data_IF_303651310323
#
_entry.id   IF_303651310323
#
_cell.length_a   1.000
_cell.length_b   1.000
_cell.length_c   1.000
_cell.angle_alpha   90.00
_cell.angle_beta   90.00
_cell.angle_gamma   90.00
#
_symmetry.space_group_name_H-M   'P 1'
#
loop_
_entity.id
_entity.type
_entity.pdbx_description
1 polymer ?
#
# COMPACT_ATOMS: atom_id res chain seq x y z
N UNK A 1 -15.18 -10.16 68.52
CA UNK A 1 -15.13 -9.54 66.88
C UNK A 1 -15.58 -10.51 65.70
N UNK A 2 -16.55 -9.87 65.03
CA UNK A 2 -17.30 -10.90 64.20
C UNK A 2 -16.30 -11.02 62.95
N UNK A 3 -16.43 -12.29 62.81
CA UNK A 3 -15.66 -12.41 60.83
C UNK A 3 -17.39 -12.71 60.49
N UNK A 4 -17.57 -11.91 59.75
CA UNK A 4 -18.88 -11.82 58.36
C UNK A 4 -18.09 -12.65 57.14
N UNK A 5 -19.30 -13.71 56.63
CA UNK A 5 -18.77 -14.66 55.66
C UNK A 5 -19.68 -13.94 54.99
N UNK A 6 -19.77 -13.23 53.90
CA UNK A 6 -20.38 -12.99 52.65
C UNK A 6 -20.48 -14.05 51.77
N UNK A 7 -21.37 -14.87 51.43
CA UNK A 7 -22.01 -15.15 50.74
C UNK A 7 -22.35 -14.46 49.63
N UNK A 8 -20.92 -14.18 48.42
CA UNK A 8 -21.83 -13.61 46.92
C UNK A 8 -22.28 -14.39 45.77
N UNK A 9 -23.50 -14.73 46.07
CA UNK A 9 -24.48 -14.98 44.70
C UNK A 9 -24.25 -14.48 43.85
N UNK A 10 -23.68 -14.82 42.28
CA UNK A 10 -23.22 -14.24 41.59
C UNK A 10 -24.60 -15.11 40.95
N UNK A 11 -26.02 -14.23 40.95
CA UNK A 11 -26.62 -14.23 39.79
C UNK A 11 -25.92 -14.26 38.65
N UNK A 12 -26.08 -15.42 37.35
CA UNK A 12 -25.40 -15.98 35.95
C UNK A 12 -27.26 -15.15 35.31
N UNK A 13 -26.75 -13.57 34.71
CA UNK A 13 -27.87 -13.03 34.16
C UNK A 13 -27.38 -13.79 32.94
N UNK A 14 -27.51 -14.98 32.69
CA UNK A 14 -27.52 -15.29 31.11
C UNK A 14 -28.97 -14.68 30.19
N UNK A 15 -28.29 -13.70 29.37
CA UNK A 15 -28.91 -13.23 28.51
C UNK A 15 -28.84 -14.03 27.13
N UNK A 16 -30.24 -14.89 27.35
CA UNK A 16 -30.84 -15.64 26.66
C UNK A 16 -31.55 -14.34 25.51
N UNK A 17 -30.44 -14.19 24.36
CA UNK A 17 -30.62 -14.07 23.34
C UNK A 17 -31.46 -14.99 22.23
N UNK A 18 -32.78 -15.00 22.54
CA UNK A 18 -33.72 -15.02 21.81
C UNK A 18 -33.70 -14.00 20.58
N UNK A 19 -33.03 -15.31 19.18
CA UNK A 19 -33.87 -14.26 18.25
C UNK A 19 -35.00 -14.34 17.58
N UNK A 20 -35.64 -13.43 18.24
CA UNK A 20 -36.82 -12.78 17.61
C UNK A 20 -36.71 -13.06 16.44
N UNK A 21 -37.72 -14.48 16.25
CA UNK A 21 -38.65 -14.75 15.03
C UNK A 21 -39.25 -13.62 14.76
N UNK A 22 -39.03 -12.52 14.00
CA UNK A 22 -39.52 -11.31 13.27
C UNK A 22 -40.72 -12.67 12.23
N UNK A 23 -42.16 -11.97 12.66
CA UNK A 23 -42.84 -12.90 11.90
C UNK A 23 -43.43 -12.39 10.35
N UNK A 24 -43.21 -13.00 9.54
CA UNK A 24 -43.12 -12.79 7.96
C UNK A 24 -41.64 -12.52 7.18
N UNK A 25 -40.60 -12.86 8.34
CA UNK A 25 -39.03 -12.44 7.85
C UNK A 25 -39.03 -14.33 7.26
N UNK A 26 -38.46 -14.09 6.20
CA UNK A 26 -38.22 -16.04 5.86
C UNK A 26 -36.76 -15.24 5.40
N UNK A 27 -35.79 -16.54 5.03
CA UNK A 27 -34.49 -16.89 4.02
C UNK A 27 -35.06 -17.78 3.21
N UNK A 28 -34.46 -17.53 1.88
CA UNK A 28 -34.64 -18.10 0.82
C UNK A 28 -33.39 -18.81 0.03
N UNK A 29 -32.88 -19.60 -0.09
CA UNK A 29 -31.88 -20.19 -0.60
C UNK A 29 -31.43 -19.81 -1.48
N UNK A 30 -30.39 -19.15 -1.64
CA UNK A 30 -29.25 -18.35 -2.87
C UNK A 30 -28.28 -19.67 -3.62
N UNK A 31 -27.32 -20.03 -2.62
CA UNK A 31 -26.00 -20.90 -3.26
C UNK A 31 -25.42 -21.35 -2.43
N UNK A 32 -24.74 -22.55 -2.41
CA UNK A 32 -23.30 -23.05 -1.82
C UNK A 32 -22.07 -23.12 -2.38
N UNK A 33 -20.98 -23.19 -1.25
CA UNK A 33 -20.16 -22.95 -1.81
C UNK A 33 -19.30 -24.06 -0.32
N UNK A 34 -18.31 -25.02 -1.23
CA UNK A 34 -17.75 -25.92 -0.13
C UNK A 34 -16.36 -25.21 -0.39
N UNK A 35 -15.73 -25.35 0.57
CA UNK A 35 -14.20 -25.65 0.88
C UNK A 35 -13.90 -26.74 1.41
N UNK A 36 -12.39 -27.03 1.99
CA UNK A 36 -12.14 -28.10 2.48
C UNK A 36 -12.25 -28.54 4.02
N UNK A 37 -12.97 -27.34 4.66
CA UNK A 37 -12.97 -27.29 5.71
C UNK A 37 -14.58 -27.08 6.06
N UNK A 38 -15.35 -26.64 5.43
CA UNK A 38 -16.64 -26.20 5.56
C UNK A 38 -17.32 -25.74 4.43
N UNK A 39 -18.89 -26.15 4.79
CA UNK A 39 -20.15 -26.10 3.59
C UNK A 39 -20.66 -24.78 3.88
N UNK A 40 -20.80 -23.51 3.13
CA UNK A 40 -20.82 -22.04 3.27
C UNK A 40 -22.57 -21.79 2.23
N UNK A 41 -23.63 -22.16 3.24
CA UNK A 41 -24.98 -21.87 1.98
C UNK A 41 -25.75 -20.74 2.51
N UNK A 42 -25.60 -20.17 1.25
CA UNK A 42 -26.40 -18.82 1.70
C UNK A 42 -27.51 -18.66 1.50
N UNK A 43 -27.99 -17.44 1.77
CA UNK A 43 -29.53 -17.27 1.66
C UNK A 43 -29.88 -15.36 1.52
N UNK A 44 -31.04 -15.64 0.75
CA UNK A 44 -31.58 -14.20 0.61
C UNK A 44 -32.57 -13.67 1.25
N UNK A 45 -33.23 -12.81 1.59
CA UNK A 45 -34.48 -12.03 2.96
C UNK A 45 -35.36 -11.98 2.23
N UNK A 46 -36.67 -12.80 2.60
CA UNK A 46 -37.94 -12.17 2.27
C UNK A 46 -38.72 -11.41 3.71
N UNK A 47 -39.67 -10.34 2.72
CA UNK A 47 -40.09 -10.10 4.16
C UNK A 47 -41.85 -10.22 4.25
N UNK A 48 -42.84 -10.51 4.44
CA UNK A 48 -44.38 -10.78 4.04
C UNK A 48 -44.19 -11.37 2.62
N UNK A 49 -43.17 -11.97 1.76
CA UNK A 49 -42.84 -12.22 0.48
C UNK A 49 -42.48 -11.14 -0.56
N UNK A 50 -42.02 -10.45 0.08
CA UNK A 50 -41.31 -9.12 -0.31
C UNK A 50 -40.06 -9.43 -0.48
N UNK A 51 -39.37 -8.92 -1.46
CA UNK A 51 -37.77 -9.31 -1.41
C UNK A 51 -37.00 -8.16 -0.75
N UNK A 52 -36.19 -8.50 0.00
CA UNK A 52 -34.69 -7.48 0.54
C UNK A 52 -34.27 -7.68 -0.50
N UNK A 53 -33.54 -6.66 -0.72
CA UNK A 53 -32.30 -5.99 -1.64
C UNK A 53 -30.78 -6.05 -0.85
N UNK A 54 -30.07 -6.51 -1.31
CA UNK A 54 -28.70 -6.43 -0.64
C UNK A 54 -28.37 -7.19 0.49
N UNK A 55 -28.91 -7.78 1.44
CA UNK A 55 -29.14 -8.38 2.31
C UNK A 55 -28.53 -9.71 2.34
N UNK A 56 -27.90 -10.81 3.16
CA UNK A 56 -27.39 -12.00 3.42
C UNK A 56 -27.42 -12.52 4.41
N UNK A 57 -28.36 -13.90 4.70
CA UNK A 57 -28.16 -15.00 5.19
C UNK A 57 -27.09 -15.89 5.54
N UNK A 58 -25.94 -16.30 6.27
CA UNK A 58 -25.22 -17.47 5.80
C UNK A 58 -25.28 -18.44 6.83
N UNK A 59 -25.12 -19.72 6.19
CA UNK A 59 -24.94 -20.78 7.19
C UNK A 59 -23.35 -21.02 7.16
N UNK A 60 -22.95 -21.53 7.70
CA UNK A 60 -21.40 -22.01 7.75
C UNK A 60 -21.60 -23.49 8.74
N UNK A 61 -21.93 -24.44 7.94
CA UNK A 61 -21.80 -26.02 8.47
C UNK A 61 -20.31 -26.71 8.29
N UNK A 62 -20.44 -27.24 9.23
CA UNK A 62 -19.07 -28.62 8.84
C UNK A 62 -19.38 -29.60 7.61
N UNK A 63 -18.21 -30.72 7.34
CA UNK A 63 -18.40 -30.87 5.97
C UNK A 63 -19.65 -32.06 6.20
N UNK A 64 -19.66 -32.75 7.47
CA UNK A 64 -20.26 -34.10 8.01
C UNK A 64 -22.10 -32.69 8.54
N UNK A 65 -22.45 -31.78 8.00
CA UNK A 65 -23.83 -30.76 8.21
C UNK A 65 -24.11 -30.09 9.79
N UNK A 66 -23.34 -30.61 10.59
CA UNK A 66 -23.66 -29.77 11.68
C UNK A 66 -23.30 -28.27 11.45
N UNK A 67 -24.18 -27.72 11.79
CA UNK A 67 -24.13 -26.46 12.21
C UNK A 67 -22.84 -25.39 12.74
N UNK A 68 -21.75 -24.85 12.20
CA UNK A 68 -20.87 -24.02 13.10
C UNK A 68 -21.33 -22.75 13.23
N UNK A 69 -21.27 -22.00 12.72
CA UNK A 69 -21.75 -20.75 12.64
C UNK A 69 -22.59 -19.85 11.47
N UNK A 70 -23.45 -19.02 12.10
CA UNK A 70 -24.58 -18.04 11.08
C UNK A 70 -24.20 -16.68 11.55
N UNK A 71 -23.82 -16.09 9.97
CA UNK A 71 -24.02 -14.21 9.78
C UNK A 71 -25.35 -13.82 9.01
N UNK A 72 -25.45 -12.49 9.71
CA UNK A 72 -26.84 -12.13 8.80
C UNK A 72 -25.68 -10.92 8.45
N UNK A 73 -25.81 -10.09 7.42
CA UNK A 73 -25.79 -8.67 6.86
C UNK A 73 -27.30 -7.88 7.23
N UNK A 74 -28.27 -8.15 7.59
CA UNK A 74 -29.79 -7.38 7.92
C UNK A 74 -29.40 -7.10 9.57
N UNK A 75 -28.91 -5.91 9.47
CA UNK A 75 -28.98 -5.08 11.20
C UNK A 75 -30.02 -5.47 11.93
N UNK A 76 -29.71 -5.33 13.33
CA UNK A 76 -30.73 -5.00 14.02
C UNK A 76 -31.81 -3.96 13.93
N UNK A 77 -31.08 -2.88 13.59
CA UNK A 77 -32.49 -1.85 13.10
C UNK A 77 -33.46 -1.82 12.18
N UNK A 78 -32.42 -2.59 10.72
CA UNK A 78 -33.28 -2.84 9.88
C UNK A 78 -34.43 -4.00 10.27
N UNK A 79 -34.00 -4.72 10.97
CA UNK A 79 -35.10 -5.98 11.60
C UNK A 79 -36.01 -5.32 12.30
N UNK A 80 -35.93 -4.37 13.55
CA UNK A 80 -36.93 -3.69 14.18
C UNK A 80 -37.84 -2.77 13.60
N UNK A 81 -37.57 -2.19 11.84
CA UNK A 81 -37.86 -1.23 11.69
C UNK A 81 -39.24 -2.07 10.80
N UNK A 82 -38.91 -3.64 10.45
CA UNK A 82 -39.97 -4.06 9.76
C UNK A 82 -41.41 -4.42 10.10
N UNK A 83 -42.23 -3.98 9.24
CA UNK A 83 -43.61 -3.77 9.75
C UNK A 83 -44.75 -3.86 8.84
N UNK A 84 -46.20 -4.23 9.12
CA UNK A 84 -46.92 -4.60 7.74
C UNK A 84 -47.64 -3.98 6.83
N UNK A 85 -47.29 -2.37 6.99
CA UNK A 85 -47.18 -1.43 6.19
C UNK A 85 -46.72 -1.54 5.14
N UNK A 86 -44.89 -2.28 5.08
CA UNK A 86 -44.31 -2.59 3.71
C UNK A 86 -44.43 -2.78 2.81
N UNK A 87 -44.43 -1.93 1.29
CA UNK A 87 -44.97 -2.47 0.22
C UNK A 87 -43.92 -2.68 -0.70
N UNK A 88 -44.12 -3.65 -1.72
CA UNK A 88 -43.51 -3.92 -2.60
C UNK A 88 -43.30 -3.01 -3.77
N UNK A 89 -42.66 -3.23 -5.16
CA UNK A 89 -41.87 -4.77 -5.28
C UNK A 89 -40.92 -5.56 -4.66
N UNK A 90 -40.26 -4.55 -3.54
CA UNK A 90 -39.07 -5.20 -2.97
C UNK A 90 -38.60 -3.89 -2.02
N UNK A 91 -37.73 -4.30 -1.08
CA UNK A 91 -37.50 -3.40 0.18
C UNK A 91 -35.91 -3.46 -0.12
N UNK A 92 -35.20 -1.98 0.25
CA UNK A 92 -33.93 -1.24 -0.09
C UNK A 92 -33.73 -0.34 1.62
N UNK A 93 -33.06 -1.09 2.21
CA UNK A 93 -32.99 -0.20 3.57
C UNK A 93 -31.72 0.50 3.36
N UNK A 94 -32.12 1.64 3.52
CA UNK A 94 -31.45 3.20 3.53
C UNK A 94 -31.70 4.33 4.39
N UNK A 95 -30.66 5.25 5.35
CA UNK A 95 -30.56 6.08 6.22
C UNK A 95 -31.93 5.59 7.51
N UNK A 96 -31.93 4.78 7.82
CA UNK A 96 -32.83 4.10 8.86
C UNK A 96 -34.07 3.66 8.73
N UNK A 97 -34.80 3.73 6.83
CA UNK A 97 -36.43 3.36 6.30
C UNK A 97 -35.46 2.10 5.65
N UNK A 98 -37.26 1.62 5.35
CA UNK A 98 -37.52 0.51 4.58
C UNK A 98 -37.77 1.63 3.26
N UNK A 99 -37.56 1.28 2.18
CA UNK A 99 -37.68 1.71 0.54
C UNK A 99 -38.78 1.18 -0.12
N UNK A 100 -40.10 0.82 -0.47
CA UNK A 100 -40.26 0.46 -1.97
C UNK A 100 -39.57 0.73 -2.87
N UNK A 101 -38.63 -0.33 -3.41
CA UNK A 101 -37.72 0.02 -4.85
C UNK A 101 -38.14 -1.07 -6.21
N UNK A 102 -38.11 -0.45 -7.49
CA UNK A 102 -37.84 -1.61 -8.62
C UNK A 102 -36.05 -1.18 -8.71
N UNK A 103 -35.36 -2.21 -8.75
CA UNK A 103 -33.97 -2.44 -9.49
C UNK A 103 -33.90 -2.54 -11.05
N UNK A 104 -33.00 -1.80 -11.26
CA UNK A 104 -33.25 -1.92 -12.85
C UNK A 104 -31.36 -1.93 -12.77
N UNK A 105 -30.63 -2.93 -14.06
CA UNK A 105 -29.73 -3.57 -13.87
C UNK A 105 -29.02 -2.99 -15.39
N UNK A 106 -27.75 -1.92 -15.21
CA UNK A 106 -27.18 -2.28 -17.02
C UNK A 106 -25.59 -2.80 -16.59
N UNK A 107 -25.84 -3.59 -17.79
CA UNK A 107 -24.22 -3.98 -17.48
C UNK A 107 -24.22 -4.35 -19.49
N UNK A 108 -23.38 -3.65 -20.43
CA UNK A 108 -23.13 -3.13 -21.39
C UNK A 108 -21.94 -3.24 -21.88
N UNK A 109 -20.76 -4.10 -20.82
CA UNK A 109 -19.33 -4.08 -21.06
C UNK A 109 -18.63 -3.06 -21.16
N UNK A 110 -19.18 -1.80 -20.31
CA UNK A 110 -18.46 -0.19 -20.52
C UNK A 110 -18.61 0.03 -18.99
N UNK A 111 -20.19 0.32 -18.68
CA UNK A 111 -20.81 0.61 -17.55
C UNK A 111 -21.99 -0.55 -17.13
N UNK A 112 -21.49 -0.95 -16.00
CA UNK A 112 -22.09 -1.74 -14.89
C UNK A 112 -22.82 -1.14 -13.37
N UNK A 113 -24.10 -0.89 -13.40
CA UNK A 113 -24.81 -0.19 -12.74
C UNK A 113 -25.91 -0.63 -12.36
N UNK A 114 -26.52 -0.47 -11.06
CA UNK A 114 -27.85 -0.95 -10.43
C UNK A 114 -28.77 0.52 -10.08
N UNK A 115 -29.73 0.75 -10.78
CA UNK A 115 -30.35 1.91 -10.67
C UNK A 115 -31.98 1.71 -9.36
N UNK A 116 -32.17 1.94 -8.46
CA UNK A 116 -33.51 1.85 -7.86
C UNK A 116 -34.44 2.98 -8.22
N UNK A 117 -35.25 2.47 -8.72
CA UNK A 117 -36.48 3.57 -8.80
C UNK A 117 -37.44 3.55 -7.51
N UNK A 118 -38.45 4.45 -7.04
CA UNK A 118 -39.67 4.81 -6.34
C UNK A 118 -40.65 4.59 -7.45
N UNK A 119 -41.94 4.31 -6.70
CA UNK A 119 -43.32 4.01 -7.49
C UNK A 119 -43.88 4.70 -8.12
N UNK A 120 -43.42 6.21 -8.07
CA UNK A 120 -43.39 7.01 -9.22
C UNK A 120 -42.16 6.94 -10.87
N UNK A 121 -41.79 5.99 -10.09
CA UNK A 121 -40.74 5.91 -11.35
C UNK A 121 -39.48 7.28 -11.76
N UNK A 122 -39.33 7.64 -10.33
CA UNK A 122 -38.29 8.47 -10.00
C UNK A 122 -36.91 7.59 -9.48
N UNK A 123 -35.88 8.01 -10.33
CA UNK A 123 -34.36 7.62 -9.25
C UNK A 123 -34.22 7.88 -8.06
N UNK A 124 -34.04 7.09 -7.20
CA UNK A 124 -33.64 7.15 -5.81
C UNK A 124 -32.31 7.28 -5.27
N UNK A 125 -31.51 5.79 -6.06
CA UNK A 125 -29.73 5.76 -5.98
C UNK A 125 -29.64 4.72 -6.88
N UNK A 126 -27.92 5.21 -7.39
CA UNK A 126 -27.42 4.73 -8.41
C UNK A 126 -26.25 3.60 -7.83
N UNK A 127 -26.16 2.65 -7.86
CA UNK A 127 -25.54 1.81 -7.16
C UNK A 127 -24.15 1.41 -8.32
N UNK A 128 -22.96 1.63 -8.61
CA UNK A 128 -22.21 1.84 -9.52
C UNK A 128 -21.07 0.12 -8.81
N UNK A 129 -21.20 -0.79 -10.39
CA UNK A 129 -20.26 -1.53 -10.06
C UNK A 129 -18.91 -1.77 -10.40
N UNK A 130 -18.64 -0.73 -11.65
CA UNK A 130 -17.71 -0.93 -12.02
C UNK A 130 -16.09 -0.87 -10.81
N UNK A 131 -15.20 -1.56 -11.37
CA UNK A 131 -13.99 -1.34 -10.64
C UNK A 131 -13.58 -0.06 -11.52
N UNK A 132 -13.11 1.11 -10.91
CA UNK A 132 -12.72 1.96 -11.20
C UNK A 132 -11.49 2.09 -10.69
N UNK A 133 -10.24 2.50 -12.03
CA UNK A 133 -8.62 2.68 -11.73
C UNK A 133 -9.09 4.33 -10.96
N UNK A 134 -8.84 4.15 -9.42
CA UNK A 134 -8.51 5.77 -8.64
C UNK A 134 -7.06 5.93 -9.04
N UNK A 135 -6.54 6.19 -10.14
CA UNK A 135 -4.92 6.77 -10.84
C UNK A 135 -4.94 7.76 -11.50
N UNK A 136 -4.16 8.60 -11.73
CA UNK A 136 -4.28 9.38 -12.76
C UNK A 136 -2.36 9.88 -12.76
N UNK A 137 -2.07 10.22 -14.19
CA UNK A 137 -0.66 10.86 -14.31
C UNK A 137 -0.60 11.94 -14.01
N UNK A 138 0.77 12.05 -13.12
CA UNK A 138 1.25 13.75 -12.98
C UNK A 138 3.07 13.99 -13.39
N UNK A 139 3.10 15.02 -13.75
CA UNK A 139 4.50 15.32 -14.33
C UNK A 139 5.31 15.07 -12.76
N UNK A 140 6.45 14.67 -12.86
CA UNK A 140 7.40 14.86 -11.43
C UNK A 140 8.76 15.89 -12.32
N UNK A 141 9.43 16.23 -11.14
CA UNK A 141 10.99 16.16 -11.12
C UNK A 141 11.57 15.54 -10.67
N UNK A 142 12.59 14.85 -11.17
CA UNK A 142 13.57 13.88 -10.71
C UNK A 142 15.07 13.95 -11.28
N UNK A 143 16.18 13.75 -10.26
CA UNK A 143 17.25 13.44 -10.70
C UNK A 143 17.13 11.67 -11.20
N UNK A 144 17.87 11.56 -12.47
CA UNK A 144 17.98 10.19 -13.35
C UNK A 144 19.36 9.65 -13.92
N UNK A 145 19.95 8.75 -12.97
CA UNK A 145 19.85 8.19 -11.75
C UNK A 145 19.84 9.53 -10.51
N UNK A 146 21.25 9.90 -10.68
CA UNK A 146 21.56 10.92 -10.16
C UNK A 146 21.99 12.39 -10.79
N UNK A 147 22.14 13.41 -10.10
CA UNK A 147 22.19 14.91 -10.98
C UNK A 147 23.58 14.53 -11.60
N UNK A 148 24.83 14.36 -11.50
CA UNK A 148 26.22 13.82 -11.80
C UNK A 148 26.42 13.37 -12.85
N UNK A 149 26.40 12.02 -12.37
CA UNK A 149 26.93 11.16 -13.80
C UNK A 149 25.86 11.30 -15.23
N UNK A 150 24.96 11.30 -15.58
CA UNK A 150 24.50 11.67 -16.91
C UNK A 150 25.15 12.38 -17.61
N UNK A 151 25.64 13.64 -16.50
CA UNK A 151 26.03 14.74 -17.14
C UNK A 151 28.10 15.18 -17.24
N UNK A 152 28.45 13.52 -16.64
CA UNK A 152 30.08 13.40 -16.70
C UNK A 152 30.35 14.32 -15.81
N UNK A 153 30.06 14.87 -14.72
CA UNK A 153 30.20 15.62 -13.32
C UNK A 153 30.52 14.57 -12.14
N UNK A 154 31.74 15.28 -11.32
CA UNK A 154 31.61 14.70 -10.18
C UNK A 154 31.55 15.95 -8.94
N UNK A 155 31.07 15.06 -7.89
CA UNK A 155 30.83 15.85 -6.90
C UNK A 155 32.44 16.85 -6.09
N UNK A 156 31.74 17.75 -6.12
CA UNK A 156 32.54 19.09 -5.71
C UNK A 156 32.46 20.49 -6.33
N UNK A 157 33.25 21.37 -5.69
CA UNK A 157 32.75 23.01 -6.20
C UNK A 157 31.54 23.45 -6.19
N UNK A 158 30.62 23.36 -7.30
CA UNK A 158 29.36 23.93 -7.49
C UNK A 158 28.48 22.49 -7.36
N UNK A 159 28.84 21.32 -7.20
CA UNK A 159 28.31 20.28 -7.60
C UNK A 159 28.35 19.42 -6.33
N UNK A 160 27.74 20.10 -4.70
CA UNK A 160 28.02 19.45 -3.73
C UNK A 160 26.42 19.88 -3.25
N UNK A 161 25.61 18.86 -2.00
CA UNK A 161 24.45 19.10 -1.82
C UNK A 161 23.90 20.18 -0.90
N UNK A 162 25.13 20.77 -0.10
CA UNK A 162 24.92 22.25 0.91
C UNK A 162 23.45 21.99 1.48
N UNK A 163 22.79 20.82 1.37
CA UNK A 163 21.83 20.91 2.52
C UNK A 163 20.60 21.60 1.67
N UNK A 164 20.54 21.40 0.51
CA UNK A 164 19.60 21.60 -0.53
C UNK A 164 19.73 23.52 -0.76
N UNK A 165 21.12 23.97 -0.11
CA UNK A 165 21.12 25.34 -0.49
C UNK A 165 22.19 25.71 -2.33
N UNK A 166 22.03 24.71 -3.15
CA UNK A 166 22.88 24.76 -4.15
C UNK A 166 21.57 24.44 -5.42
N UNK A 167 19.91 24.46 -5.27
CA UNK A 167 18.93 24.01 -6.05
C UNK A 167 19.53 24.90 -7.30
N UNK A 168 19.82 25.97 -7.14
CA UNK A 168 19.58 27.06 -8.38
C UNK A 168 20.85 26.08 -9.35
N UNK A 169 22.12 25.54 -9.05
CA UNK A 169 22.82 24.60 -9.65
C UNK A 169 22.18 23.05 -9.99
N UNK A 170 21.54 21.93 -9.05
CA UNK A 170 21.06 21.44 -9.58
C UNK A 170 19.64 21.04 -9.95
N UNK A 171 18.89 21.76 -9.72
CA UNK A 171 17.90 21.74 -10.68
C UNK A 171 17.60 21.68 -12.10
N UNK A 172 19.00 22.86 -12.35
CA UNK A 172 19.22 22.57 -14.07
C UNK A 172 19.48 21.11 -14.32
N UNK A 173 19.94 20.14 -13.57
CA UNK A 173 20.25 18.73 -13.97
C UNK A 173 18.73 17.93 -13.65
N UNK A 174 18.26 18.07 -13.28
CA UNK A 174 16.68 17.66 -13.06
C UNK A 174 16.16 16.94 -14.42
N UNK A 175 15.33 16.10 -14.97
CA UNK A 175 14.51 16.02 -15.91
C UNK A 175 13.17 16.24 -15.48
N UNK A 176 12.37 16.50 -15.97
CA UNK A 176 10.53 16.04 -15.89
C UNK A 176 10.56 14.65 -17.05
N UNK A 177 9.32 14.09 -16.06
CA UNK A 177 8.84 12.86 -16.37
C UNK A 177 7.49 12.90 -15.53
N UNK A 178 7.31 11.75 -15.90
CA UNK A 178 5.70 11.18 -15.17
C UNK A 178 5.61 10.29 -14.18
N UNK A 179 4.82 9.58 -13.50
CA UNK A 179 4.45 8.64 -13.19
C UNK A 179 3.06 8.53 -12.73
N UNK A 180 2.73 7.31 -12.72
CA UNK A 180 1.27 6.79 -12.42
C UNK A 180 0.83 6.76 -10.92
N UNK A 181 -0.32 7.89 -10.33
CA UNK A 181 -0.17 7.43 -8.49
C UNK A 181 -1.67 7.68 -8.17
N UNK A 182 -2.11 7.45 -6.96
CA UNK A 182 -3.72 7.00 -6.82
C UNK A 182 -4.29 8.57 -6.50
N UNK A 183 -5.53 8.39 -6.79
CA UNK A 183 -6.52 9.69 -6.23
C UNK A 183 -7.58 9.13 -5.10
N UNK A 184 -7.19 9.49 -4.12
CA UNK A 184 -8.28 9.31 -2.55
C UNK A 184 -9.08 10.38 -2.18
N UNK A 185 -10.29 10.30 -2.33
CA UNK A 185 -11.11 11.26 -2.30
C UNK A 185 -10.93 12.34 -2.86
N UNK A 186 -10.87 13.13 -4.35
CA UNK A 186 -10.07 13.93 -5.01
C UNK A 186 -8.72 14.28 -4.38
N UNK A 187 -7.87 13.87 -3.98
CA UNK A 187 -6.39 14.10 -3.35
C UNK A 187 -5.59 13.11 -4.19
N UNK A 188 -5.18 13.76 -4.65
CA UNK A 188 -3.73 12.73 -5.13
C UNK A 188 -2.65 12.53 -4.20
N UNK A 189 -2.08 11.02 -4.56
CA UNK A 189 -1.46 10.92 -3.39
C UNK A 189 -0.15 10.51 -4.00
N UNK A 190 0.75 10.62 -3.40
CA UNK A 190 2.42 10.05 -3.79
C UNK A 190 2.34 8.34 -3.35
N UNK A 191 1.43 7.39 -4.20
CA UNK A 191 0.55 5.94 -3.96
C UNK A 191 0.91 5.29 -5.26
N UNK A 192 1.05 3.97 -5.46
CA UNK A 192 0.64 3.06 -6.08
C UNK A 192 0.12 1.71 -6.20
N UNK A 193 0.46 1.31 -6.68
CA UNK A 193 0.43 -0.51 -6.62
C UNK A 193 1.45 -0.77 -6.61
N UNK A 194 3.18 0.17 -6.28
CA UNK A 194 3.76 -0.67 -5.86
C UNK A 194 4.55 0.22 -4.88
N UNK A 195 4.14 1.58 -4.54
CA UNK A 195 4.72 2.11 -3.12
C UNK A 195 3.12 2.99 -2.35
N UNK A 196 3.94 3.17 -1.15
CA UNK A 196 3.03 4.06 -0.65
C UNK A 196 3.81 5.17 0.23
N UNK A 197 4.06 6.52 0.16
CA UNK A 197 5.04 7.18 0.90
C UNK A 197 4.34 7.73 2.38
N UNK A 198 4.88 7.72 3.14
CA UNK A 198 4.20 7.90 4.47
C UNK A 198 5.01 8.15 5.73
N UNK A 199 4.71 9.06 6.22
CA UNK A 199 5.17 9.82 7.56
C UNK A 199 5.42 8.85 8.32
N UNK A 200 5.96 8.25 8.95
CA UNK A 200 6.20 6.87 10.06
C UNK A 200 7.64 7.08 11.04
N UNK A 201 8.38 7.65 11.05
CA UNK A 201 9.82 7.69 11.87
C UNK A 201 10.20 9.92 11.81
N UNK A 202 11.18 9.73 12.66
CA UNK A 202 11.55 11.38 12.93
C UNK A 202 12.67 11.94 11.67
N UNK A 203 12.50 12.75 11.12
CA UNK A 203 11.54 14.16 11.47
C UNK A 203 10.05 13.80 10.85
N UNK A 204 9.64 14.81 11.27
CA UNK A 204 7.34 14.12 11.06
C UNK A 204 7.36 14.85 10.06
N UNK A 205 7.89 14.92 8.40
CA UNK A 205 6.80 15.87 7.67
C UNK A 205 6.01 15.50 6.65
N UNK A 206 5.23 16.41 6.59
CA UNK A 206 4.18 16.09 5.61
C UNK A 206 3.94 15.57 4.63
N UNK A 207 3.62 14.44 3.91
CA UNK A 207 3.58 14.04 2.37
C UNK A 207 2.72 14.91 1.60
N UNK A 208 3.28 15.50 1.05
CA UNK A 208 2.66 16.63 -0.40
C UNK A 208 1.76 15.74 -1.27
N UNK A 209 0.40 16.30 -0.98
CA UNK A 209 -1.02 16.12 -1.78
C UNK A 209 -1.00 17.52 -3.30
N UNK A 210 0.09 17.72 -3.31
CA UNK A 210 0.07 18.95 -4.71
C UNK A 210 1.18 18.81 -5.84
N UNK A 211 0.65 18.17 -6.73
CA UNK A 211 1.61 17.75 -8.16
C UNK A 211 2.27 18.88 -8.77
N UNK A 212 1.71 20.61 -7.92
CA UNK A 212 2.62 21.51 -8.18
C UNK A 212 3.51 22.06 -7.99
N UNK A 213 4.32 20.69 -6.64
CA UNK A 213 4.97 21.10 -5.73
C UNK A 213 5.59 20.22 -6.40
N UNK A 214 5.49 18.90 -7.25
CA UNK A 214 6.45 17.82 -7.26
C UNK A 214 7.31 17.98 -8.96
N UNK A 215 7.14 19.74 -9.22
CA UNK A 215 8.07 20.23 -10.47
C UNK A 215 8.72 21.23 -10.10
N UNK A 216 8.49 21.75 -8.28
CA UNK A 216 9.06 23.31 -8.51
C UNK A 216 11.04 23.02 -7.91
N UNK A 217 11.79 21.24 -7.79
CA UNK A 217 12.87 21.65 -7.89
C UNK A 217 13.15 21.24 -6.56
N UNK A 218 14.92 20.85 -6.05
CA UNK A 218 14.96 20.02 -4.88
C UNK A 218 15.21 20.63 -3.80
N UNK A 219 14.95 21.95 -3.62
CA UNK A 219 15.02 22.37 -2.22
C UNK A 219 13.96 22.35 -1.21
N UNK A 220 13.29 21.30 -1.33
CA UNK A 220 11.82 21.13 -0.98
C UNK A 220 11.59 19.57 -0.60
N UNK A 221 11.64 19.28 0.84
CA UNK A 221 11.08 18.15 1.16
C UNK A 221 9.98 16.87 0.25
N UNK A 222 9.26 18.01 -0.26
CA UNK A 222 8.40 17.46 -1.41
C UNK A 222 9.67 16.50 -2.41
N UNK A 223 10.50 17.11 -3.19
CA UNK A 223 11.86 16.70 -4.10
C UNK A 223 11.67 14.74 -3.78
N UNK A 224 12.51 14.69 -2.22
CA UNK A 224 12.92 13.01 -1.99
C UNK A 224 11.36 12.33 -2.22
N UNK A 225 10.52 13.15 -1.78
CA UNK A 225 9.12 12.06 -1.60
C UNK A 225 8.65 11.62 -3.17
N UNK A 226 8.87 12.47 -4.57
CA UNK A 226 8.50 13.08 -5.82
C UNK A 226 9.97 11.13 -5.85
N UNK A 227 11.39 11.37 -5.48
CA UNK A 227 12.67 10.63 -6.06
C UNK A 227 12.00 9.17 -5.71
N UNK A 228 11.92 8.71 -4.49
CA UNK A 228 11.27 7.83 -3.92
C UNK A 228 10.08 7.05 -4.38
N UNK A 229 9.07 7.71 -4.76
CA UNK A 229 7.34 7.67 -5.82
C UNK A 229 8.00 7.12 -6.81
N UNK A 230 8.88 8.22 -8.11
CA UNK A 230 9.64 7.34 -9.06
C UNK A 230 10.23 6.26 -9.24
N UNK A 231 11.13 6.24 -8.60
CA UNK A 231 12.20 5.34 -8.55
C UNK A 231 11.71 3.88 -8.61
N UNK A 232 10.70 3.72 -7.45
CA UNK A 232 10.88 2.63 -6.74
C UNK A 232 9.35 1.91 -7.82
N UNK A 233 8.73 3.23 -8.62
CA UNK A 233 7.46 2.75 -9.54
C UNK A 233 8.38 2.04 -10.52
N UNK A 234 9.13 3.29 -11.54
CA UNK A 234 9.90 2.61 -12.54
C UNK A 234 10.57 1.14 -12.33
N UNK A 235 11.22 0.93 -11.38
CA UNK A 235 11.94 -0.33 -11.08
C UNK A 235 11.04 -1.52 -10.86
N UNK A 236 9.66 -1.48 -10.41
CA UNK A 236 8.63 -2.62 -10.26
C UNK A 236 8.04 -2.81 -11.97
N UNK A 237 7.64 -1.39 -12.63
CA UNK A 237 7.39 -1.32 -13.70
C UNK A 237 8.13 -2.36 -14.68
N UNK A 238 9.91 -2.07 -14.26
CA UNK A 238 10.57 -2.85 -15.14
C UNK A 238 10.62 -4.60 -14.60
N UNK A 239 10.99 -4.80 -13.69
CA UNK A 239 10.19 -6.03 -12.90
C UNK A 239 8.83 -6.64 -13.48
N UNK A 240 7.57 -6.26 -13.21
CA UNK A 240 6.76 -6.54 -13.93
C UNK A 240 6.86 -6.76 -15.52
N UNK A 241 7.55 -6.26 -16.19
CA UNK A 241 7.88 -6.51 -17.39
C UNK A 241 8.52 -7.60 -17.67
N UNK A 242 9.47 -7.94 -17.25
CA UNK A 242 10.16 -9.05 -16.86
C UNK A 242 9.51 -10.36 -16.32
N UNK A 243 8.15 -10.03 -16.10
CA UNK A 243 7.18 -11.24 -15.46
C UNK A 243 7.59 -11.96 -14.01
N UNK A 244 8.43 -10.76 -13.26
CA UNK A 244 8.83 -10.75 -11.53
C UNK A 244 7.49 -9.88 -10.93
N UNK A 245 6.62 -9.43 -11.60
CA UNK A 245 5.45 -8.62 -10.47
C UNK A 245 5.00 -8.88 -9.45
N UNK A 246 5.25 -10.41 -9.47
CA UNK A 246 4.26 -11.27 -8.39
C UNK A 246 5.72 -11.28 -6.92
N UNK A 247 6.81 -10.60 -6.87
CA UNK A 247 7.63 -10.66 -5.82
C UNK A 247 7.57 -9.79 -4.97
N UNK A 248 6.70 -8.54 -5.32
CA UNK A 248 6.56 -7.51 -3.94
C UNK A 248 5.09 -7.55 -4.60
N UNK A 249 4.03 -8.21 -4.18
CA UNK A 249 2.65 -8.24 -3.90
C UNK A 249 2.06 -7.11 -3.85
N UNK A 250 2.76 -6.26 -2.73
CA UNK A 250 2.19 -5.09 -1.79
C UNK A 250 3.06 -4.35 -2.22
N UNK A 251 2.61 -2.68 -2.20
CA UNK A 251 2.88 -1.42 -2.29
C UNK A 251 4.15 -1.11 -1.02
N UNK A 252 5.10 -1.02 -0.74
CA UNK A 252 6.19 -0.99 -0.26
C UNK A 252 5.75 0.73 0.67
N UNK A 253 6.14 0.72 1.71
CA UNK A 253 5.41 1.52 2.60
C UNK A 253 7.01 2.61 2.86
N UNK A 254 7.28 3.65 2.47
CA UNK A 254 8.07 4.58 2.52
C UNK A 254 8.30 5.55 3.07
N UNK A 255 9.33 6.15 4.25
CA UNK A 255 9.64 7.07 4.72
C UNK A 255 10.96 7.60 4.14
N UNK A 256 10.48 9.01 3.24
CA UNK A 256 12.19 9.74 2.86
C UNK A 256 12.58 10.80 3.45
N UNK A 257 12.15 11.19 4.88
CA UNK A 257 12.35 11.67 5.99
C UNK A 257 12.63 11.28 7.07
N UNK A 258 13.56 9.74 7.09
CA UNK A 258 13.67 9.13 8.44
C UNK A 258 14.51 9.10 8.98
N UNK A 259 14.86 8.22 10.21
CA UNK A 259 16.13 7.78 10.83
C UNK A 259 16.85 9.57 11.64
N UNK A 260 15.41 10.32 11.77
CA UNK A 260 15.96 11.79 12.69
C UNK A 260 16.95 12.42 12.07
N UNK A 261 16.89 12.28 10.87
CA UNK A 261 18.29 13.14 9.72
C UNK A 261 19.69 12.29 9.98
N UNK A 262 19.63 11.44 9.92
CA UNK A 262 20.88 10.52 10.07
C UNK A 262 21.28 10.61 8.73
N UNK A 263 22.87 10.38 8.09
CA UNK A 263 23.26 10.11 7.07
C UNK A 263 23.28 8.32 6.93
N UNK A 264 22.13 7.88 6.41
CA UNK A 264 21.53 6.48 6.33
C UNK A 264 20.43 6.28 5.37
N UNK A 265 20.37 4.99 5.33
CA UNK A 265 19.19 4.51 5.09
C UNK A 265 19.09 2.86 5.11
N UNK A 266 17.66 2.20 5.26
CA UNK A 266 17.71 1.15 5.54
C UNK A 266 15.87 0.17 5.15
N UNK A 267 16.45 -0.94 5.08
CA UNK A 267 15.13 -1.80 4.12
C UNK A 267 14.55 -2.42 6.06
N UNK A 268 13.67 -2.11 6.34
CA UNK A 268 13.16 -2.98 7.82
C UNK A 268 12.00 -4.05 7.43
N UNK A 269 12.36 -5.52 7.50
CA UNK A 269 11.43 -6.43 7.21
C UNK A 269 10.42 -6.54 7.94
N UNK A 270 10.73 -6.50 9.55
CA UNK A 270 10.32 -6.41 10.73
C UNK A 270 8.88 -5.79 10.93
N UNK A 271 8.59 -5.12 9.82
CA UNK A 271 7.16 -4.17 9.57
C UNK A 271 6.31 -4.66 8.68
N UNK A 272 4.96 -4.53 8.57
CA UNK A 272 3.88 -5.08 8.02
C UNK A 272 2.99 -4.32 7.41
N UNK A 273 2.86 -3.44 6.02
CA UNK A 273 4.11 -4.10 5.11
C UNK A 273 5.02 -3.82 5.63
N UNK A 274 6.59 -4.27 5.09
CA UNK A 274 7.82 -3.70 4.97
C UNK A 274 8.03 -2.52 4.87
N UNK A 275 9.31 -1.86 5.16
CA UNK A 275 9.24 -0.38 5.47
C UNK A 275 10.98 0.19 4.68
N UNK A 276 10.91 1.28 3.73
CA UNK A 276 12.09 1.58 3.70
C UNK A 276 11.98 2.98 4.59
N UNK A 277 13.21 3.51 4.60
CA UNK A 277 13.43 4.36 5.73
C UNK A 277 14.53 5.25 4.91
N UNK A 278 15.12 6.53 4.62
CA UNK A 278 15.83 7.44 4.15
C UNK A 278 16.12 8.61 5.20
N UNK A 279 17.09 8.98 5.48
CA UNK A 279 17.58 9.89 5.84
C UNK A 279 18.10 11.09 5.62
N UNK A 280 18.42 12.18 5.73
CA UNK A 280 18.66 13.86 4.88
C UNK A 280 20.17 13.91 5.74
N UNK A 281 20.85 13.20 6.03
CA UNK A 281 22.59 13.25 6.82
C UNK A 281 23.39 13.34 5.70
N UNK A 282 23.95 14.19 5.64
CA UNK A 282 25.37 14.50 4.43
C UNK A 282 24.52 14.66 3.04
N UNK A 283 24.35 13.66 2.19
CA UNK A 283 23.43 14.08 0.91
C UNK A 283 22.19 13.30 1.48
N UNK A 284 20.74 13.63 1.33
CA UNK A 284 19.81 13.51 1.22
C UNK A 284 20.20 12.01 1.00
N UNK A 285 20.05 10.62 1.32
CA UNK A 285 19.80 9.59 0.96
C UNK A 285 18.58 9.30 0.13
N UNK A 286 17.25 9.51 -0.70
CA UNK A 286 16.14 9.57 -1.14
C UNK A 286 16.04 10.70 -2.59
N UNK A 287 17.88 11.37 -2.96
CA UNK A 287 17.82 12.07 -3.94
C UNK A 287 18.90 11.12 -4.37
N UNK A 288 19.47 10.36 -4.22
CA UNK A 288 20.41 8.87 -5.22
C UNK A 288 19.51 7.83 -5.34
N UNK A 289 19.07 7.57 -6.78
CA UNK A 289 18.35 6.30 -6.83
C UNK A 289 19.31 5.30 -7.16
N UNK A 290 20.49 5.13 -6.75
CA UNK A 290 21.04 3.91 -6.44
C UNK A 290 21.26 3.74 -5.05
N UNK A 291 20.59 4.31 -3.88
CA UNK A 291 20.23 4.64 -2.60
C UNK A 291 18.82 4.06 -2.79
N UNK A 292 17.77 4.79 -3.40
CA UNK A 292 16.30 4.33 -3.30
C UNK A 292 16.70 2.85 -3.56
N UNK A 293 17.18 2.41 -5.16
CA UNK A 293 16.95 0.62 -5.38
C UNK A 293 18.03 -0.21 -5.34
N UNK A 294 18.80 0.19 -3.93
CA UNK A 294 19.62 -0.45 -3.51
C UNK A 294 18.36 -1.18 -2.06
N UNK A 295 18.18 -0.42 -1.22
CA UNK A 295 16.93 -0.69 -0.70
C UNK A 295 15.67 -1.40 -0.76
N UNK A 296 15.17 -0.89 -2.09
CA UNK A 296 14.42 -1.83 -2.46
C UNK A 296 14.67 -3.36 -3.22
N UNK A 297 16.30 -3.51 -3.49
CA UNK A 297 16.91 -4.75 -3.75
C UNK A 297 16.97 -5.80 -2.50
N UNK A 298 16.72 -4.95 -1.07
CA UNK A 298 16.81 -5.61 0.06
C UNK A 298 15.05 -6.50 -0.06
N UNK A 299 13.89 -5.72 -0.22
CA UNK A 299 12.73 -6.15 -0.40
C UNK A 299 12.23 -7.00 -1.28
N UNK A 300 12.79 -6.90 -2.82
CA UNK A 300 12.98 -7.82 -3.79
C UNK A 300 13.25 -8.95 -2.91
N UNK A 301 14.99 -8.89 -2.60
CA UNK A 301 15.69 -10.15 -1.94
C UNK A 301 14.72 -11.28 -0.83
N UNK A 302 14.01 -10.17 -0.38
CA UNK A 302 13.08 -11.05 0.82
C UNK A 302 11.92 -11.22 0.25
N UNK A 303 11.17 -10.67 -0.77
CA UNK A 303 10.15 -10.97 -1.47
C UNK A 303 10.44 -11.94 -1.86
N UNK A 304 11.70 -12.75 -2.77
CA UNK A 304 11.82 -13.51 -3.47
C UNK A 304 11.93 -14.78 -2.60
N UNK A 305 12.96 -14.93 -1.87
CA UNK A 305 13.45 -15.31 -0.58
C UNK A 305 13.18 -15.74 0.71
N UNK A 306 11.58 -15.28 1.15
CA UNK A 306 11.37 -15.30 2.09
C UNK A 306 12.35 -15.90 3.71
N UNK A 307 12.06 -15.61 4.97
CA UNK A 307 12.50 -16.00 6.36
C UNK A 307 13.86 -16.97 6.10
N UNK A 308 14.75 -15.92 4.73
CA UNK A 308 16.34 -16.83 4.58
C UNK A 308 17.40 -16.03 4.57
N UNK A 309 17.22 -14.72 4.87
CA UNK A 309 17.80 -13.29 5.90
C UNK A 309 18.59 -13.47 6.65
N UNK A 310 19.38 -14.76 7.01
CA UNK A 310 20.50 -14.98 7.92
C UNK A 310 21.56 -15.62 7.52
N UNK A 311 22.52 -15.33 8.06
CA UNK A 311 24.15 -15.81 7.78
C UNK A 311 25.03 -14.34 6.87
N UNK A 312 26.16 -14.45 7.30
CA UNK A 312 26.80 -13.92 6.70
C UNK A 312 27.20 -13.76 5.23
N UNK A 313 27.02 -14.98 4.43
CA UNK A 313 26.93 -15.56 3.27
C UNK A 313 25.79 -14.58 2.56
N UNK A 314 24.61 -14.63 3.75
CA UNK A 314 23.63 -14.56 3.39
C UNK A 314 23.49 -13.05 3.16
N UNK A 315 23.75 -12.47 4.01
CA UNK A 315 23.97 -10.69 4.13
C UNK A 315 24.92 -10.00 2.81
N UNK A 316 26.04 -10.82 2.98
CA UNK A 316 26.78 -10.45 1.86
C UNK A 316 25.66 -10.45 0.31
N UNK A 317 25.75 -11.54 0.39
CA UNK A 317 24.35 -11.43 -1.24
C UNK A 317 23.38 -10.54 -1.26
N UNK A 318 22.50 -10.42 -0.17
CA UNK A 318 22.02 -9.35 -0.51
C UNK A 318 22.53 -7.86 -0.18
N UNK A 319 23.29 -7.33 0.34
CA UNK A 319 24.06 -6.30 0.03
C UNK A 319 24.36 -6.25 -1.54
N UNK A 320 25.28 -7.29 -2.14
CA UNK A 320 25.71 -7.42 -3.52
C UNK A 320 24.52 -7.13 -4.55
N UNK A 321 23.53 -7.44 -4.10
CA UNK A 321 22.12 -7.36 -5.39
C UNK A 321 21.86 -6.65 -4.98
N UNK A 322 21.74 -5.49 -4.14
CA UNK A 322 21.23 -3.74 -4.29
C UNK A 322 22.44 -3.46 -4.46
N UNK A 323 23.65 -3.63 -4.41
CA UNK A 323 24.57 -3.00 -5.75
C UNK A 323 24.34 -3.54 -6.63
N UNK A 324 24.14 -4.13 -7.39
CA UNK A 324 24.27 -4.49 -8.54
C UNK A 324 22.93 -3.97 -9.16
N UNK A 325 21.98 -3.83 -8.55
CA UNK A 325 20.30 -3.42 -9.11
C UNK A 325 20.85 -1.87 -9.02
N UNK A 326 21.57 -0.90 -8.18
CA UNK A 326 21.87 0.28 -8.45
C UNK A 326 22.60 0.58 -9.73
N UNK A 327 23.49 -0.17 -9.63
CA UNK A 327 24.49 0.07 -10.28
C UNK A 327 23.28 -0.30 -12.51
N UNK A 328 22.95 -1.13 -12.20
CA UNK A 328 22.07 -1.37 -12.92
C UNK A 328 20.94 -0.45 -13.87
N UNK A 329 20.51 0.30 -12.91
CA UNK A 329 19.74 0.88 -12.89
C UNK A 329 19.79 1.85 -13.83
N UNK A 330 20.97 2.57 -13.58
CA UNK A 330 21.56 3.98 -14.52
C UNK A 330 22.01 3.32 -15.47
N UNK A 331 22.50 1.72 -15.92
CA UNK A 331 23.08 1.25 -17.23
C UNK A 331 21.71 1.17 -18.13
N UNK A 332 20.37 0.84 -17.38
CA UNK A 332 19.43 0.52 -18.47
C UNK A 332 18.91 2.50 -18.99
N UNK A 333 18.93 3.45 -18.26
CA UNK A 333 18.94 4.25 -19.37
C UNK A 333 20.17 4.93 -19.80
N UNK A 334 21.11 4.28 -20.36
CA UNK A 334 22.32 4.53 -20.56
C UNK A 334 23.53 5.13 -19.55
N UNK A 335 23.16 5.76 -18.39
CA UNK A 335 23.88 6.12 -17.93
C UNK A 335 25.56 4.55 -17.02
N UNK A 336 26.56 4.99 -17.73
CA UNK A 336 27.22 3.84 -16.60
C UNK A 336 27.98 4.48 -16.01
N UNK A 337 28.48 4.08 -14.41
CA UNK A 337 29.28 4.26 -13.95
C UNK A 337 30.36 3.25 -13.36
N UNK A 338 31.38 3.19 -12.82
CA UNK A 338 32.16 2.17 -12.22
C UNK A 338 31.97 2.52 -10.71
N UNK A 339 31.46 3.30 -10.21
CA UNK A 339 30.95 3.55 -8.68
C UNK A 339 29.72 2.94 -8.62
N UNK A 340 28.93 3.10 -7.43
CA UNK A 340 27.56 2.79 -6.91
C UNK A 340 27.94 4.27 -5.79
N UNK A 341 26.33 4.47 -5.68
CA UNK A 341 26.22 5.76 -4.95
C UNK A 341 26.68 6.84 -5.40
N UNK A 342 26.35 7.13 -6.85
CA UNK A 342 27.58 8.18 -7.73
C UNK A 342 26.95 9.68 -6.63
N UNK A 343 25.96 9.70 -6.24
CA UNK A 343 25.36 11.19 -5.60
C UNK A 343 26.28 10.96 -4.15
N UNK A 344 25.37 10.01 -3.85
CA UNK A 344 25.45 9.63 -2.36
C UNK A 344 26.74 9.36 -1.52
N UNK A 345 27.44 8.20 -2.49
CA UNK A 345 28.49 7.78 -1.78
C UNK A 345 30.43 8.14 -2.35
N UNK A 346 30.12 9.46 -3.01
CA UNK A 346 31.71 9.90 -3.73
C UNK A 346 31.33 11.45 -3.41
N UNK A 347 31.75 12.07 -2.30
CA UNK A 347 31.48 12.84 -1.77
C UNK A 347 32.98 13.28 -0.48
N UNK A 348 32.59 14.14 0.21
CA UNK A 348 33.19 14.25 2.12
C UNK A 348 33.00 13.41 2.87
N UNK A 349 31.70 13.05 3.05
CA UNK A 349 31.39 11.86 4.22
C UNK A 349 31.08 10.59 4.05
N UNK A 350 31.02 10.07 2.86
CA UNK A 350 31.51 8.32 2.54
C UNK A 350 31.90 8.37 1.08
N UNK A 351 32.99 7.36 0.86
CA UNK A 351 34.01 7.12 -0.32
C UNK A 351 32.95 5.77 -1.20
N UNK A 352 31.61 5.28 -0.62
CA UNK A 352 30.73 5.27 -1.26
C UNK A 352 31.21 3.48 -2.05
N UNK A 353 31.17 2.48 -2.53
CA UNK A 353 31.29 1.62 -3.48
C UNK A 353 31.76 1.24 -4.70
N UNK A 354 32.32 0.45 -5.29
CA UNK A 354 33.01 -0.05 -6.53
C UNK A 354 32.35 -1.31 -6.83
N UNK A 355 31.90 -1.01 -8.48
CA UNK A 355 31.79 -2.46 -8.65
C UNK A 355 33.26 -3.01 -9.76
N UNK A 356 34.06 -2.29 -9.69
CA UNK A 356 35.88 -2.83 -9.79
C UNK A 356 36.09 -3.50 -8.99
N UNK A 357 36.97 -4.65 -9.17
CA UNK A 357 37.27 -5.38 -8.08
C UNK A 357 38.88 -3.99 -7.98
N UNK A 358 39.14 -4.20 -6.64
CA UNK A 358 40.31 -3.31 -6.29
C UNK A 358 41.86 -4.06 -6.25
N UNK A 359 41.56 -5.45 -6.18
CA UNK A 359 42.72 -6.11 -5.82
C UNK A 359 42.99 -6.04 -4.66
N UNK A 360 42.01 -5.98 -3.63
CA UNK A 360 42.60 -5.83 -2.03
C UNK A 360 41.18 -6.40 -1.31
N UNK A 361 39.80 -6.80 -1.57
CA UNK A 361 39.01 -6.93 -1.46
C UNK A 361 38.88 -8.53 -0.80
N UNK A 362 39.02 -8.73 0.38
CA UNK A 362 38.88 -10.53 0.51
C UNK A 362 37.62 -10.83 1.38
N UNK A 363 36.85 -11.50 0.75
CA UNK A 363 35.69 -11.48 1.36
C UNK A 363 35.50 -12.95 2.69
N UNK A 364 36.51 -13.25 2.81
CA UNK A 364 36.85 -14.66 4.17
C UNK A 364 36.76 -13.42 5.18
N UNK A 365 37.31 -12.19 5.26
CA UNK A 365 37.79 -11.31 6.58
C UNK A 365 36.94 -10.41 7.27
N UNK A 366 34.96 -10.26 5.99
CA UNK A 366 33.65 -9.64 6.34
C UNK A 366 32.90 -9.83 7.30
N UNK A 367 33.26 -9.34 8.43
CA UNK A 367 32.45 -9.47 9.43
C UNK A 367 30.45 -9.02 9.49
N UNK A 368 30.52 -8.30 8.80
CA UNK A 368 28.96 -7.85 9.23
C UNK A 368 28.97 -6.46 7.92
N UNK A 369 27.80 -6.54 7.11
CA UNK A 369 27.17 -5.21 6.33
C UNK A 369 25.53 -5.11 6.93
N UNK A 370 25.21 -3.86 7.48
CA UNK A 370 24.39 -3.34 8.29
C UNK A 370 23.41 -2.52 7.27
N UNK A 371 24.19 -1.44 7.10
CA UNK A 371 23.90 -0.63 5.98
C UNK A 371 24.83 -0.56 4.98
N UNK A 372 24.29 0.96 4.03
CA UNK A 372 25.05 1.08 2.71
C UNK A 372 26.43 1.81 2.85
N UNK A 373 26.84 2.31 3.76
CA UNK A 373 28.11 2.62 4.26
C UNK A 373 28.80 1.47 4.57
N UNK A 374 28.25 0.26 5.72
CA UNK A 374 29.65 -0.68 5.81
C UNK A 374 30.36 -1.31 3.72
#
# INVERSE_FOLDING_TARGET
>A
MSRRIITLLFTLISSLTFGQNIEGLEHEYFTTRISPHAQYQRYTYRYQNIQILEHQYLEIRSLDGHMIKTKSSLSQEARAALNPSLEGPYLLWRSNNWLSVRPDTTNNGIEHYVEFYNSENELIEELDLNLHLNDTTVQVRVFNPDPLTPNNLSYGGIYTDMNDGNAGVLDSLTILDSVTVDVVNDTVRLKNSYIHVIDFDAPYISISTDPNNWVSGRANDEFEQVMVTYHITKQNEYLNALDYGNILNYAIHVDPQALNGQDNSMFNWGTNPPRLFFGEGGVDDAEDADVIIHELGHAISHGAAPASTNGDERRTFDEALGDYFAERYGRMSGVQSTRIFDWDGNNTFWNGRSAVYDGQKDYNNISSFWNIYQ
#
